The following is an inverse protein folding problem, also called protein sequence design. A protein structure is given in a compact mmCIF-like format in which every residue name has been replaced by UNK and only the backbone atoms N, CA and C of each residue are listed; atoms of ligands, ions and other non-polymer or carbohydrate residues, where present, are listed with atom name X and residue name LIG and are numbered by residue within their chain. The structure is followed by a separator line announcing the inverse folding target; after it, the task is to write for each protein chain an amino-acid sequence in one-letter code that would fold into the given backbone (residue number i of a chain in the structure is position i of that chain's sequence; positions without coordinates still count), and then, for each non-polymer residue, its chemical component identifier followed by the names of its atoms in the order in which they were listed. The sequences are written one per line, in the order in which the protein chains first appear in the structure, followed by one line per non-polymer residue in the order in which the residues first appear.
data_IF_982278303877
#
_entry.id   IF_982278303877
#
_cell.length_a   1.000
_cell.length_b   1.000
_cell.length_c   1.000
_cell.angle_alpha   90.00
_cell.angle_beta   90.00
_cell.angle_gamma   90.00
#
_symmetry.space_group_name_H-M   'P 1'
#
loop_
_entity.id
_entity.type
_entity.pdbx_description
1 polymer ?
#
# COMPACT_ATOMS: atom_id res chain seq x y z
N UNK A 1 10.03 41.76 -42.06
CA UNK A 1 10.02 40.63 -41.04
C UNK A 1 10.00 40.75 -39.90
N UNK A 2 8.84 39.98 -39.39
CA UNK A 2 8.34 40.11 -37.93
C UNK A 2 9.51 39.47 -36.58
N UNK A 3 9.80 40.44 -35.51
CA UNK A 3 10.78 39.90 -34.92
C UNK A 3 10.05 38.56 -34.33
N UNK A 4 11.20 37.58 -34.10
CA UNK A 4 10.99 36.73 -33.40
C UNK A 4 9.91 36.35 -32.13
N UNK A 5 8.68 35.84 -31.76
CA UNK A 5 8.59 35.36 -30.58
C UNK A 5 9.05 35.22 -29.29
N UNK A 6 9.58 35.75 -28.69
CA UNK A 6 10.15 35.18 -27.61
C UNK A 6 9.15 33.89 -27.10
N UNK A 7 9.56 32.51 -26.34
CA UNK A 7 8.87 31.49 -26.07
C UNK A 7 8.42 31.89 -24.98
N UNK A 8 7.51 30.89 -24.14
CA UNK A 8 7.22 30.92 -22.64
C UNK A 8 8.16 30.63 -21.95
N UNK A 9 8.84 31.01 -20.82
CA UNK A 9 10.40 30.77 -20.40
C UNK A 9 11.25 31.21 -20.44
N UNK A 10 11.22 31.77 -22.04
CA UNK A 10 12.76 32.21 -22.62
C UNK A 10 12.96 33.94 -22.35
N UNK A 11 13.87 33.93 -22.67
CA UNK A 11 14.72 35.33 -22.72
C UNK A 11 15.10 35.74 -24.07
N UNK A 12 14.77 37.14 -24.16
CA UNK A 12 15.30 37.63 -25.85
C UNK A 12 16.51 38.04 -25.76
N UNK A 13 17.27 38.52 -26.92
CA UNK A 13 18.83 39.12 -26.29
C UNK A 13 18.58 39.92 -25.47
N UNK A 14 19.95 39.75 -24.06
CA UNK A 14 20.94 40.85 -23.78
C UNK A 14 21.46 41.90 -23.84
N UNK A 15 20.92 43.19 -23.87
CA UNK A 15 21.75 44.46 -24.20
C UNK A 15 22.36 44.94 -23.07
N UNK A 16 23.34 45.14 -23.12
CA UNK A 16 24.37 45.32 -21.79
C UNK A 16 24.67 47.15 -22.50
N UNK A 17 24.84 48.10 -21.74
CA UNK A 17 25.38 49.38 -22.37
C UNK A 17 26.31 50.20 -21.00
N UNK A 18 27.06 50.16 -21.01
CA UNK A 18 27.82 51.37 -20.03
C UNK A 18 27.37 52.67 -19.80
N UNK A 19 27.41 53.20 -18.07
CA UNK A 19 26.82 54.06 -18.19
C UNK A 19 27.97 54.91 -17.57
N UNK A 20 27.72 56.19 -17.20
CA UNK A 20 28.77 57.09 -16.56
C UNK A 20 29.13 56.49 -14.82
N UNK A 21 28.29 55.52 -14.07
CA UNK A 21 28.48 55.18 -13.40
C UNK A 21 28.02 53.49 -13.32
N UNK A 22 28.60 52.45 -13.61
CA UNK A 22 28.37 50.93 -13.75
C UNK A 22 28.07 50.69 -14.86
N UNK A 23 27.46 49.55 -15.10
CA UNK A 23 26.55 49.29 -16.22
C UNK A 23 25.48 48.56 -16.27
N UNK A 24 24.80 48.86 -17.45
CA UNK A 24 23.43 48.43 -17.21
C UNK A 24 22.92 46.93 -18.60
N UNK A 25 21.94 45.80 -17.31
CA UNK A 25 22.04 45.08 -18.57
C UNK A 25 20.05 44.90 -18.56
N UNK A 26 19.93 45.00 -19.73
CA UNK A 26 18.21 44.96 -20.32
C UNK A 26 18.19 43.51 -20.77
N UNK A 27 16.67 42.56 -21.06
CA UNK A 27 16.27 41.88 -21.49
C UNK A 27 14.77 41.60 -21.48
N UNK A 28 14.17 41.01 -22.88
CA UNK A 28 12.52 40.73 -23.10
C UNK A 28 12.73 39.61 -22.07
N UNK A 29 11.69 38.99 -21.10
CA UNK A 29 11.49 37.39 -21.14
C UNK A 29 9.71 37.48 -20.92
N UNK A 30 9.24 36.33 -21.23
CA UNK A 30 7.83 35.51 -20.94
C UNK A 30 8.20 34.89 -19.80
N UNK A 31 7.24 35.07 -18.88
CA UNK A 31 7.35 34.26 -17.65
C UNK A 31 6.38 32.90 -18.20
N UNK A 32 6.54 31.92 -17.14
CA UNK A 32 6.21 30.70 -17.55
C UNK A 32 4.39 30.32 -17.83
N UNK A 33 3.71 31.74 -17.57
CA UNK A 33 2.18 31.89 -18.20
C UNK A 33 2.40 32.98 -19.13
N UNK A 34 3.23 33.02 -19.94
CA UNK A 34 3.69 33.58 -21.63
C UNK A 34 3.41 34.96 -21.16
N UNK A 35 3.31 35.61 -20.14
CA UNK A 35 3.53 37.06 -19.88
C UNK A 35 4.55 37.76 -20.54
N UNK A 36 4.62 38.98 -21.27
CA UNK A 36 6.20 39.36 -21.53
C UNK A 36 6.62 40.36 -20.27
N UNK A 37 7.49 40.19 -19.68
CA UNK A 37 7.97 40.96 -18.61
C UNK A 37 9.93 42.01 -19.32
N UNK A 38 9.36 43.45 -19.40
CA UNK A 38 10.85 43.54 -19.07
C UNK A 38 11.29 44.20 -18.62
N UNK A 39 12.48 43.22 -18.61
CA UNK A 39 13.76 43.58 -16.98
C UNK A 39 15.11 44.80 -17.99
N UNK A 40 14.71 45.03 -15.89
CA UNK A 40 16.57 46.02 -16.08
C UNK A 40 17.15 45.70 -14.86
N UNK A 41 18.32 46.03 -14.55
CA UNK A 41 19.43 45.56 -13.67
C UNK A 41 20.38 46.38 -13.77
N UNK A 42 21.17 47.00 -12.93
CA UNK A 42 22.39 48.22 -12.92
C UNK A 42 23.64 47.32 -12.00
N UNK A 43 24.62 47.01 -12.30
CA UNK A 43 26.12 46.76 -11.31
C UNK A 43 27.23 47.69 -11.68
N UNK A 44 28.16 47.33 -10.99
CA UNK A 44 29.31 48.32 -11.20
C UNK A 44 30.08 47.38 -11.99
N UNK A 45 30.19 46.53 -12.38
CA UNK A 45 30.43 45.38 -13.60
C UNK A 45 29.97 45.32 -14.49
N UNK A 46 30.22 44.71 -15.70
CA UNK A 46 29.31 44.04 -16.99
C UNK A 46 29.46 42.57 -16.63
N UNK A 47 30.16 41.55 -16.31
CA UNK A 47 29.70 40.32 -15.64
C UNK A 47 28.59 40.06 -14.85
N UNK A 48 28.77 41.11 -13.65
CA UNK A 48 28.17 41.10 -12.55
C UNK A 48 26.19 41.58 -12.52
N UNK A 49 26.04 42.58 -14.32
CA UNK A 49 25.40 43.17 -14.19
C UNK A 49 24.23 41.84 -15.31
N UNK A 50 25.07 41.12 -16.00
CA UNK A 50 24.86 40.35 -16.38
C UNK A 50 24.55 38.80 -15.66
N UNK A 51 25.08 38.71 -14.57
CA UNK A 51 24.61 37.66 -13.36
C UNK A 51 23.48 37.77 -13.09
N UNK A 52 23.16 39.69 -12.39
CA UNK A 52 22.33 39.52 -11.89
C UNK A 52 21.37 39.64 -12.64
N UNK A 53 21.02 39.94 -14.09
CA UNK A 53 19.84 39.85 -15.00
C UNK A 53 19.56 38.31 -15.39
N UNK A 54 20.22 37.64 -15.53
CA UNK A 54 19.74 36.10 -15.71
C UNK A 54 19.16 35.59 -14.34
N UNK A 55 19.73 35.99 -13.54
CA UNK A 55 19.27 35.63 -12.05
C UNK A 55 17.52 36.49 -11.57
N UNK A 56 17.52 37.51 -12.16
CA UNK A 56 16.36 38.05 -12.39
C UNK A 56 15.26 37.71 -13.16
N UNK A 57 15.24 36.54 -14.74
CA UNK A 57 15.10 35.69 -15.51
C UNK A 57 14.24 34.61 -14.72
N UNK A 58 15.57 33.94 -14.09
CA UNK A 58 15.34 32.56 -13.63
C UNK A 58 14.27 32.92 -12.45
N UNK A 59 14.33 33.87 -11.76
CA UNK A 59 13.12 34.16 -10.73
C UNK A 59 11.70 34.78 -11.34
N UNK A 60 11.73 35.14 -12.29
CA UNK A 60 9.98 35.17 -13.27
C UNK A 60 9.83 33.62 -13.78
N UNK A 61 10.58 32.75 -14.03
CA UNK A 61 9.83 31.47 -14.47
C UNK A 61 9.55 30.84 -12.85
N UNK A 62 10.28 31.13 -11.60
CA UNK A 62 10.11 30.59 -10.47
C UNK A 62 8.72 31.54 -10.13
N UNK A 63 8.39 32.40 -10.66
CA UNK A 63 7.41 33.54 -9.67
C UNK A 63 6.01 33.23 -9.85
N UNK A 64 5.78 32.48 -11.31
CA UNK A 64 4.17 32.17 -11.74
C UNK A 64 3.87 31.10 -10.89
N UNK A 65 4.65 30.30 -10.56
CA UNK A 65 4.43 28.72 -9.52
C UNK A 65 5.29 28.84 -8.99
N UNK A 66 5.36 28.61 -7.86
CA UNK A 66 6.08 28.28 -6.66
C UNK A 66 6.27 27.05 -6.33
N UNK A 67 6.91 26.43 -7.63
CA UNK A 67 7.37 25.01 -7.94
C UNK A 67 8.72 24.76 -7.15
N UNK A 68 9.01 23.63 -6.75
CA UNK A 68 10.35 23.19 -6.90
C UNK A 68 11.52 23.58 -7.69
N UNK A 69 12.33 23.61 -7.24
CA UNK A 69 13.59 23.55 -7.84
C UNK A 69 15.05 22.62 -7.66
N UNK A 70 15.38 22.58 -8.71
CA UNK A 70 16.93 21.54 -8.43
C UNK A 70 17.63 21.87 -7.04
N UNK A 71 17.71 23.14 -6.80
CA UNK A 71 18.13 23.01 -5.23
C UNK A 71 17.36 22.51 -3.97
N UNK A 72 16.53 22.69 -3.87
CA UNK A 72 15.42 22.04 -2.73
C UNK A 72 15.99 20.26 -2.61
N UNK A 73 16.19 20.33 -1.43
CA UNK A 73 16.33 18.92 -0.42
C UNK A 73 15.26 17.63 -1.10
N UNK A 74 15.64 16.69 -0.88
CA UNK A 74 14.51 15.57 -1.07
C UNK A 74 13.91 15.79 0.49
N UNK A 75 14.12 16.28 1.35
CA UNK A 75 13.14 16.43 2.63
C UNK A 75 11.92 17.66 2.25
N UNK A 76 12.54 18.34 1.64
CA UNK A 76 11.71 19.70 1.15
C UNK A 76 11.00 19.18 0.33
N UNK A 77 11.15 18.32 -0.80
CA UNK A 77 10.56 18.12 -2.27
C UNK A 77 9.24 16.80 -1.91
N UNK A 78 9.60 16.54 -0.64
CA UNK A 78 9.10 14.74 -0.09
C UNK A 78 7.74 15.91 1.11
N UNK A 79 8.07 16.76 1.48
CA UNK A 79 6.98 17.57 2.24
C UNK A 79 6.41 18.06 1.29
N UNK A 80 6.62 18.67 0.65
CA UNK A 80 5.72 19.31 -0.41
C UNK A 80 4.73 17.96 -1.36
N UNK A 81 5.35 17.29 -2.19
CA UNK A 81 4.84 16.35 -2.39
C UNK A 81 3.71 15.31 -1.55
N UNK A 82 3.96 15.17 0.09
CA UNK A 82 2.87 14.71 0.65
C UNK A 82 1.78 15.75 0.93
N UNK A 83 1.35 16.82 0.56
CA UNK A 83 1.09 17.54 0.80
C UNK A 83 -0.19 17.56 -0.09
N UNK A 84 0.38 17.55 -1.45
CA UNK A 84 -0.55 16.79 -2.92
C UNK A 84 -1.25 15.99 -2.45
N UNK A 85 -0.14 14.50 -2.12
CA UNK A 85 -1.05 13.16 -1.53
C UNK A 85 -2.03 13.60 -1.07
N UNK A 86 -1.82 14.16 0.39
CA UNK A 86 -3.17 14.43 0.91
C UNK A 86 -4.37 15.28 0.78
N UNK A 87 -4.13 16.34 -0.17
CA UNK A 87 -5.15 16.74 -1.29
C UNK A 87 -6.02 16.07 -1.43
N UNK A 88 -5.25 14.97 -2.23
CA UNK A 88 -5.80 13.46 -3.06
C UNK A 88 -6.77 12.64 -2.13
N UNK A 89 -5.93 12.59 -0.80
CA UNK A 89 -6.81 11.88 0.05
C UNK A 89 -8.08 12.26 0.49
N UNK A 90 -7.85 13.74 1.11
CA UNK A 90 -9.28 14.60 1.26
C UNK A 90 -10.03 14.62 0.10
N UNK A 91 -9.88 14.78 -0.88
CA UNK A 91 -10.59 14.58 -2.50
C UNK A 91 -10.99 13.20 -2.70
N UNK A 92 -10.89 11.99 -1.78
CA UNK A 92 -11.31 10.43 -2.04
C UNK A 92 -10.71 9.58 -2.96
N UNK A 93 -9.52 10.57 -4.08
CA UNK A 93 -9.15 9.82 -5.18
C UNK A 93 -7.82 9.48 -4.72
N UNK A 94 -7.60 9.09 -3.26
CA UNK A 94 -6.71 8.12 -2.63
C UNK A 94 -6.61 7.83 -1.12
N UNK A 95 -6.74 6.92 -0.75
CA UNK A 95 -7.19 6.61 0.79
C UNK A 95 -6.07 7.01 2.02
N UNK A 96 -6.69 7.38 3.02
CA UNK A 96 -5.97 8.04 4.41
C UNK A 96 -4.54 6.88 4.39
N UNK A 97 -5.28 5.66 4.39
CA UNK A 97 -4.01 4.89 4.98
C UNK A 97 -3.27 4.36 3.65
N UNK A 98 -3.10 5.05 2.31
CA UNK A 98 -1.62 5.36 1.63
C UNK A 98 -1.12 6.52 1.59
N UNK A 99 -1.80 7.59 2.31
CA UNK A 99 -1.06 8.98 2.43
C UNK A 99 0.06 8.39 3.80
N UNK A 100 -0.71 7.80 4.91
CA UNK A 100 -0.06 7.53 6.30
C UNK A 100 1.30 6.58 5.70
N UNK A 101 1.12 5.53 4.94
CA UNK A 101 2.25 4.98 4.47
C UNK A 101 3.30 5.83 3.66
N UNK A 102 3.27 6.36 2.84
CA UNK A 102 3.91 7.30 2.09
C UNK A 102 4.83 8.30 3.35
N UNK A 103 3.95 9.18 3.88
CA UNK A 103 4.49 9.76 4.97
C UNK A 103 5.19 9.16 6.04
N UNK A 104 4.86 7.48 6.41
CA UNK A 104 5.74 7.37 7.68
C UNK A 104 7.03 6.55 6.41
N UNK A 105 7.14 5.92 5.35
CA UNK A 105 8.20 5.48 4.38
C UNK A 105 8.79 6.81 4.07
N UNK A 106 8.48 7.84 4.15
CA UNK A 106 9.62 9.46 3.33
C UNK A 106 9.93 9.47 5.05
N UNK A 107 9.04 9.50 6.47
CA UNK A 107 9.69 10.02 7.66
C UNK A 107 10.94 9.08 7.85
N UNK A 108 11.01 7.75 7.71
CA UNK A 108 11.18 6.65 8.39
C UNK A 108 12.61 5.75 7.42
N UNK A 109 12.42 5.99 6.53
CA UNK A 109 13.33 5.30 5.46
C UNK A 109 13.78 6.32 4.35
N UNK A 110 13.52 7.18 3.89
CA UNK A 110 13.67 7.80 2.84
C UNK A 110 14.78 9.31 3.52
N UNK A 111 14.36 10.23 4.28
CA UNK A 111 14.28 11.38 4.93
C UNK A 111 15.84 11.17 5.82
N UNK A 112 15.79 10.06 6.64
CA UNK A 112 17.36 9.69 7.23
C UNK A 112 18.77 9.38 6.86
N UNK A 113 18.44 8.93 5.68
CA UNK A 113 19.17 8.39 4.35
C UNK A 113 19.86 9.02 3.39
N UNK A 114 18.65 10.03 3.01
CA UNK A 114 19.32 11.24 1.92
C UNK A 114 18.21 12.05 1.62
N UNK A 115 17.58 12.66 3.25
CA UNK A 115 16.70 13.62 3.50
C UNK A 115 17.37 15.10 2.47
N UNK A 116 18.75 15.42 3.10
CA UNK A 116 19.30 16.45 2.70
C UNK A 116 20.55 16.85 1.27
N UNK A 117 20.12 15.96 0.53
CA UNK A 117 20.40 15.82 -0.52
C UNK A 117 19.63 16.42 -1.20
N UNK A 118 20.21 17.81 -2.23
CA UNK A 118 19.59 18.53 -3.58
C UNK A 118 18.73 17.82 -4.34
N UNK A 119 17.84 17.65 -4.88
CA UNK A 119 17.78 17.56 -6.52
C UNK A 119 18.01 17.51 -7.41
N UNK A 120 18.96 18.47 -7.72
CA UNK A 120 19.56 18.52 -8.63
C UNK A 120 21.06 17.65 -8.39
N UNK A 121 21.76 17.14 -7.47
CA UNK A 121 22.76 16.32 -7.21
C UNK A 121 22.25 15.11 -7.53
N UNK A 122 20.94 14.42 -7.62
CA UNK A 122 20.18 13.19 -7.53
C UNK A 122 20.77 12.27 -8.87
N UNK A 123 21.64 11.50 -9.01
CA UNK A 123 22.10 10.52 -9.95
C UNK A 123 21.62 8.99 -9.70
N UNK A 124 21.58 8.55 -10.65
CA UNK A 124 21.22 6.78 -10.93
C UNK A 124 21.94 6.09 -9.86
N UNK A 125 23.37 6.04 -9.99
CA UNK A 125 24.29 5.56 -9.38
C UNK A 125 24.38 6.36 -7.99
N UNK A 126 23.94 7.46 -7.60
CA UNK A 126 23.86 7.73 -6.06
C UNK A 126 22.09 7.02 -5.43
N UNK A 127 21.01 7.52 -6.21
CA UNK A 127 19.80 6.61 -5.56
C UNK A 127 20.09 5.02 -5.31
N UNK A 128 20.64 4.38 -6.25
CA UNK A 128 20.86 3.14 -6.53
C UNK A 128 21.87 2.84 -4.80
N UNK A 129 22.70 3.33 -4.60
CA UNK A 129 23.46 3.36 -3.73
C UNK A 129 22.62 3.66 -2.32
N UNK A 130 21.80 4.57 -2.33
CA UNK A 130 21.12 5.14 -1.03
C UNK A 130 19.73 3.52 -0.98
N UNK A 131 19.23 3.24 -1.70
CA UNK A 131 18.60 1.68 -1.93
C UNK A 131 19.26 0.67 -1.44
N UNK A 132 20.12 0.06 -1.90
CA UNK A 132 20.87 -0.62 -1.59
C UNK A 132 21.41 -0.45 -0.11
N UNK A 133 22.03 0.60 0.83
CA UNK A 133 21.98 0.94 2.05
C UNK A 133 20.93 0.39 2.94
N UNK A 134 19.60 0.89 2.65
CA UNK A 134 18.27 0.37 2.99
C UNK A 134 18.19 -0.68 2.92
N UNK A 135 18.92 -1.29 1.96
CA UNK A 135 18.11 -3.21 1.69
C UNK A 135 19.55 -3.92 2.77
N UNK A 136 20.50 -3.56 2.82
CA UNK A 136 21.48 -3.91 4.07
C UNK A 136 21.22 -3.60 5.31
N UNK A 137 20.38 -2.30 5.73
CA UNK A 137 20.71 -2.01 6.97
C UNK A 137 19.39 -2.59 7.63
N UNK A 138 18.30 -2.93 6.57
CA UNK A 138 16.94 -2.67 6.90
C UNK A 138 16.26 -3.75 6.72
N UNK A 139 15.77 -4.23 4.91
CA UNK A 139 14.89 -5.21 4.65
C UNK A 139 14.90 -5.04 3.27
N UNK A 140 14.23 -6.06 2.55
CA UNK A 140 13.68 -6.20 1.12
C UNK A 140 12.77 -5.45 0.84
N UNK A 141 11.87 -5.37 2.15
CA UNK A 141 10.38 -5.17 1.87
C UNK A 141 10.35 -3.53 2.31
N UNK A 142 11.68 -3.01 3.11
CA UNK A 142 12.06 -1.51 3.38
C UNK A 142 12.65 -0.86 2.12
N UNK A 143 13.49 -1.41 1.24
CA UNK A 143 14.17 -0.93 0.32
C UNK A 143 13.01 -0.09 -0.43
N UNK A 144 12.28 -1.60 -0.95
CA UNK A 144 11.24 -1.58 -2.13
C UNK A 144 9.92 -0.38 -1.89
N UNK A 145 10.05 -0.33 -0.36
CA UNK A 145 8.84 1.23 -0.57
C UNK A 145 9.99 2.72 -0.06
N UNK A 146 11.03 2.55 -0.19
CA UNK A 146 12.10 3.43 -0.08
C UNK A 146 12.13 4.30 -1.58
N UNK A 147 12.25 2.49 -2.53
CA UNK A 147 12.30 2.76 -3.74
C UNK A 147 11.10 3.79 -4.54
N UNK A 148 9.69 3.07 -3.89
CA UNK A 148 8.81 3.78 -4.49
C UNK A 148 7.94 4.98 -4.28
N UNK A 149 8.53 5.66 -2.80
CA UNK A 149 8.48 6.85 -2.63
C UNK A 149 9.37 7.75 -2.99
N UNK A 150 10.64 7.44 -3.37
CA UNK A 150 11.91 7.89 -3.68
C UNK A 150 11.32 8.02 -5.37
N UNK A 151 10.80 7.05 -5.77
CA UNK A 151 10.28 7.07 -7.47
C UNK A 151 8.96 8.28 -7.51
N UNK A 152 8.18 8.51 -6.62
CA UNK A 152 7.38 9.09 -6.72
C UNK A 152 7.56 10.77 -6.22
N UNK A 153 8.05 11.03 -5.40
CA UNK A 153 8.73 12.53 -5.28
C UNK A 153 9.66 12.75 -6.12
N UNK A 154 10.85 11.96 -7.32
CA UNK A 154 11.87 12.71 -8.10
C UNK A 154 10.27 12.68 -9.24
N UNK A 155 9.13 11.92 -9.51
CA UNK A 155 8.62 12.03 -10.60
C UNK A 155 7.65 13.09 -10.61
N UNK A 156 7.58 14.10 -9.53
CA UNK A 156 6.85 14.79 -8.70
C UNK A 156 7.65 16.06 -8.90
N UNK A 157 9.10 16.38 -8.46
CA UNK A 157 10.68 16.98 -8.98
C UNK A 157 10.37 17.24 -10.65
N UNK A 158 9.84 16.22 -11.33
CA UNK A 158 9.98 16.26 -12.85
C UNK A 158 8.95 16.94 -13.28
N UNK A 159 7.81 17.00 -12.72
CA UNK A 159 6.70 17.51 -13.49
C UNK A 159 6.60 19.09 -12.98
N UNK A 160 7.46 19.45 -11.96
CA UNK A 160 7.84 21.25 -11.47
C UNK A 160 9.34 21.15 -12.28
N UNK A 161 9.79 20.47 -13.38
CA UNK A 161 10.60 20.99 -13.98
C UNK A 161 12.07 21.28 -12.96
N UNK A 162 11.71 20.33 -12.03
CA UNK A 162 13.15 20.49 -11.23
C UNK A 162 13.95 19.53 -11.14
N UNK A 163 14.11 18.73 -12.14
CA UNK A 163 14.65 18.16 -12.17
C UNK A 163 14.45 17.41 -13.75
N UNK A 164 15.18 17.20 -14.96
CA UNK A 164 14.69 16.65 -16.13
C UNK A 164 14.62 15.49 -16.53
N UNK A 165 14.75 14.51 -15.53
CA UNK A 165 14.18 13.00 -15.56
C UNK A 165 14.20 12.42 -14.38
N UNK A 166 13.37 11.22 -14.02
CA UNK A 166 13.23 10.44 -12.65
C UNK A 166 14.32 9.35 -12.21
N UNK A 167 15.54 9.40 -11.91
CA UNK A 167 17.02 8.91 -11.68
C UNK A 167 16.67 7.54 -11.08
N UNK A 168 15.22 7.40 -10.53
CA UNK A 168 15.22 6.05 -9.62
C UNK A 168 14.57 5.37 -10.96
N UNK A 169 14.24 5.29 -11.91
CA UNK A 169 13.94 4.66 -12.67
C UNK A 169 14.69 3.20 -13.10
N UNK A 170 16.00 3.57 -13.35
CA UNK A 170 17.13 2.72 -13.89
C UNK A 170 18.07 2.38 -12.58
N UNK A 171 17.55 2.34 -11.39
CA UNK A 171 18.09 1.73 -10.09
C UNK A 171 18.25 0.38 -10.41
N UNK A 172 18.76 -0.45 -10.10
CA UNK A 172 19.29 -1.82 -9.67
C UNK A 172 17.31 -2.29 -9.70
N UNK A 173 17.24 -3.54 -10.43
CA UNK A 173 15.83 -4.49 -9.65
C UNK A 173 16.58 -4.83 -7.98
N UNK A 174 15.76 -4.78 -7.66
CA UNK A 174 15.59 -5.38 -5.60
C UNK A 174 14.88 -6.75 -5.73
N UNK A 175 15.44 -7.47 -5.07
CA UNK A 175 14.77 -9.05 -4.84
C UNK A 175 13.68 -9.03 -4.93
N UNK A 176 12.56 -10.26 -5.16
CA UNK A 176 11.44 -10.32 -4.53
C UNK A 176 11.62 -10.85 -3.27
N UNK A 177 11.14 -10.20 -2.32
CA UNK A 177 10.60 -10.54 -0.90
C UNK A 177 10.29 -12.10 -1.14
N UNK A 178 10.63 -13.24 -0.43
CA UNK A 178 9.99 -14.87 0.27
C UNK A 178 8.79 -14.95 -0.59
N UNK A 179 8.17 -15.65 -0.96
CA UNK A 179 7.02 -15.83 -0.98
C UNK A 179 6.45 -16.53 0.25
N UNK A 180 5.45 -16.37 1.05
CA UNK A 180 4.69 -17.20 2.12
C UNK A 180 3.73 -18.20 1.34
N UNK A 181 4.29 -19.05 1.41
CA UNK A 181 3.90 -20.44 1.16
C UNK A 181 2.69 -21.66 1.92
N UNK A 182 3.23 -21.48 3.52
CA UNK A 182 2.32 -22.57 4.33
C UNK A 182 0.66 -22.22 4.11
N UNK A 183 0.11 -23.08 4.09
CA UNK A 183 -1.16 -23.54 3.99
C UNK A 183 -0.98 -24.55 5.85
N UNK A 184 -2.75 -24.06 5.93
CA UNK A 184 -3.00 -25.54 7.05
C UNK A 184 -3.69 -26.44 6.48
N UNK A 185 -3.50 -27.69 7.20
CA UNK A 185 -3.89 -29.23 7.28
C UNK A 185 -5.99 -29.02 7.83
N UNK A 186 -6.40 -29.68 7.23
CA UNK A 186 -7.90 -30.08 8.30
C UNK A 186 -7.55 -30.21 9.80
N UNK A 187 -6.54 -31.27 10.10
CA UNK A 187 -6.16 -31.57 11.76
C UNK A 187 -5.64 -30.69 12.04
N UNK A 188 -4.36 -29.43 11.56
CA UNK A 188 -3.78 -28.63 12.20
C UNK A 188 -5.30 -27.51 12.20
N UNK A 189 -6.25 -27.65 11.26
CA UNK A 189 -7.26 -26.51 11.63
C UNK A 189 -7.68 -26.57 13.33
N UNK A 190 -7.97 -28.26 13.19
CA UNK A 190 -8.58 -28.76 14.16
C UNK A 190 -7.73 -28.35 15.44
N UNK A 191 -6.52 -28.70 15.21
CA UNK A 191 -5.77 -28.55 17.06
C UNK A 191 -5.43 -26.93 17.25
N UNK A 192 -5.88 -26.14 16.19
CA UNK A 192 -5.64 -24.71 16.14
C UNK A 192 -6.91 -24.26 17.28
N UNK A 193 -7.66 -24.76 16.88
CA UNK A 193 -9.55 -24.58 17.39
C UNK A 193 -9.08 -24.95 19.12
N UNK A 194 -8.48 -26.22 19.20
CA UNK A 194 -8.87 -26.89 19.94
C UNK A 194 -7.58 -25.59 21.48
N UNK A 195 -6.55 -25.64 20.57
CA UNK A 195 -5.70 -24.55 21.49
C UNK A 195 -6.39 -23.63 21.75
N UNK A 196 -7.19 -22.61 20.77
CA UNK A 196 -7.52 -21.11 21.08
C UNK A 196 -8.28 -21.53 21.87
N UNK A 197 -9.96 -23.07 22.19
CA UNK A 197 -10.65 -23.17 23.07
C UNK A 197 -10.04 -23.09 24.91
N UNK A 198 -9.07 -23.67 24.75
CA UNK A 198 -8.27 -23.69 26.09
C UNK A 198 -7.04 -23.18 26.74
N UNK A 199 -7.47 -21.79 25.81
CA UNK A 199 -6.49 -20.46 25.62
C UNK A 199 -6.43 -20.06 26.91
N UNK A 200 -5.95 -19.93 27.87
CA UNK A 200 -5.63 -18.82 29.31
C UNK A 200 -6.76 -19.21 29.98
N UNK A 201 -7.37 -20.76 30.04
CA UNK A 201 -8.39 -20.49 30.72
C UNK A 201 -7.67 -21.32 32.03
N UNK A 202 -6.79 -21.74 32.82
CA UNK A 202 -6.04 -21.93 33.46
C UNK A 202 -5.38 -20.48 34.27
N UNK A 203 -5.14 -19.49 33.56
CA UNK A 203 -4.34 -18.66 34.14
C UNK A 203 -5.19 -17.23 35.03
N UNK A 204 -4.83 -17.00 35.93
CA UNK A 204 -5.92 -16.59 36.83
C UNK A 204 -5.00 -14.62 36.75
N UNK A 205 -4.29 -14.60 36.19
CA UNK A 205 -3.78 -13.24 35.88
C UNK A 205 -3.94 -12.62 34.55
N UNK A 206 -4.42 -11.51 34.69
CA UNK A 206 -5.24 -10.54 33.25
C UNK A 206 -6.64 -10.96 32.78
N UNK A 207 -7.26 -10.05 31.90
CA UNK A 207 -8.25 -10.50 30.98
C UNK A 207 -7.78 -11.59 30.34
N UNK A 208 -8.98 -12.28 30.30
CA UNK A 208 -9.41 -13.34 29.80
C UNK A 208 -9.35 -13.07 28.11
N UNK A 209 -8.56 -13.60 27.17
CA UNK A 209 -8.94 -12.96 26.28
C UNK A 209 -9.43 -13.33 25.13
N UNK A 210 -10.32 -12.54 24.26
CA UNK A 210 -11.70 -13.11 23.12
C UNK A 210 -11.12 -14.27 22.07
N UNK A 211 -10.67 -15.22 22.93
CA UNK A 211 -10.58 -16.75 22.24
C UNK A 211 -11.59 -16.69 21.48
N UNK A 212 -12.61 -16.38 21.55
CA UNK A 212 -14.17 -17.05 20.51
C UNK A 212 -14.27 -15.98 19.25
N UNK A 213 -13.81 -14.71 19.41
CA UNK A 213 -14.00 -14.20 18.41
C UNK A 213 -12.24 -14.31 17.39
N UNK A 214 -11.43 -15.07 17.87
CA UNK A 214 -10.48 -15.23 16.73
C UNK A 214 -11.06 -17.12 16.08
N UNK A 215 -11.53 -17.46 16.64
CA UNK A 215 -12.38 -18.93 16.24
C UNK A 215 -12.76 -18.74 15.23
N UNK A 216 -14.53 -17.50 15.81
CA UNK A 216 -15.44 -17.73 14.42
C UNK A 216 -14.73 -16.56 13.43
N UNK A 217 -13.65 -15.80 13.52
CA UNK A 217 -13.34 -15.14 12.86
C UNK A 217 -12.61 -16.22 11.67
N UNK A 218 -11.40 -17.06 12.36
CA UNK A 218 -10.92 -17.79 11.50
C UNK A 218 -11.66 -18.84 10.66
N UNK A 219 -12.93 -19.32 11.05
CA UNK A 219 -14.07 -20.37 10.71
C UNK A 219 -15.10 -19.30 9.51
N UNK A 220 -15.21 -17.68 9.76
CA UNK A 220 -15.52 -17.46 8.43
C UNK A 220 -14.46 -16.94 7.47
N UNK A 221 -13.04 -16.80 7.68
CA UNK A 221 -12.37 -16.78 6.81
C UNK A 221 -11.88 -17.51 5.79
N UNK A 222 -11.82 -19.08 6.99
CA UNK A 222 -11.74 -19.93 5.83
C UNK A 222 -12.85 -20.80 4.83
N UNK A 223 -14.08 -20.11 5.39
CA UNK A 223 -15.15 -20.63 4.30
C UNK A 223 -15.30 -19.90 3.41
N UNK A 224 -14.91 -18.58 3.91
CA UNK A 224 -15.37 -17.52 2.34
C UNK A 224 -14.47 -16.74 1.90
N UNK A 225 -13.24 -16.91 2.69
CA UNK A 225 -11.87 -16.13 2.24
C UNK A 225 -11.65 -15.15 2.11
N UNK A 226 -12.60 -14.73 3.09
CA UNK A 226 -12.72 -13.05 3.39
C UNK A 226 -11.12 -12.72 4.14
N UNK A 227 -10.99 -11.35 3.81
CA UNK A 227 -10.31 -10.33 3.99
C UNK A 227 -10.47 -10.14 6.08
N UNK A 228 -9.61 -9.89 6.62
CA UNK A 228 -9.72 -9.69 8.17
C UNK A 228 -10.38 -8.72 8.02
N UNK A 229 -10.60 -7.59 8.20
CA UNK A 229 -10.97 -6.25 7.54
C UNK A 229 -12.27 -6.41 6.82
N UNK A 230 -12.96 -7.50 5.97
CA UNK A 230 -13.96 -7.74 5.53
C UNK A 230 -14.99 -8.30 6.63
N UNK A 231 -13.93 -9.50 7.19
CA UNK A 231 -14.82 -10.34 8.42
C UNK A 231 -15.11 -9.51 9.44
N UNK A 232 -14.45 -8.97 10.01
CA UNK A 232 -14.52 -8.06 11.38
C UNK A 232 -15.65 -6.84 10.86
N UNK A 233 -15.63 -6.53 9.89
CA UNK A 233 -16.88 -5.78 9.34
C UNK A 233 -18.22 -6.15 8.98
N UNK A 234 -18.39 -7.20 9.13
CA UNK A 234 -19.66 -8.08 9.06
C UNK A 234 -20.63 -7.50 9.93
N UNK A 235 -22.04 -6.81 9.11
CA UNK A 235 -23.16 -6.48 10.18
C UNK A 235 -24.04 -7.54 10.06
N UNK A 236 -25.29 -7.62 10.66
CA UNK A 236 -26.45 -8.50 10.43
C UNK A 236 -27.17 -8.53 9.31
N UNK A 237 -27.56 -7.20 8.70
CA UNK A 237 -28.04 -7.45 7.36
C UNK A 237 -26.46 -7.61 6.10
N UNK A 238 -25.87 -8.16 6.59
CA UNK A 238 -25.09 -8.28 5.68
C UNK A 238 -25.04 -9.91 5.45
N UNK A 239 -25.49 -10.91 6.42
CA UNK A 239 -25.68 -11.84 6.16
C UNK A 239 -27.44 -12.64 6.50
N UNK A 240 -27.44 -13.64 5.44
CA UNK A 240 -29.11 -14.74 5.46
C UNK A 240 -28.01 -16.11 5.90
N UNK A 241 -28.86 -16.31 6.96
CA UNK A 241 -28.49 -17.71 7.64
C UNK A 241 -30.33 -18.29 7.85
N UNK A 242 -30.90 -17.89 6.63
CA UNK A 242 -32.13 -18.78 6.52
C UNK A 242 -32.52 -19.55 5.56
N UNK A 243 -31.95 -18.74 4.16
CA UNK A 243 -31.58 -19.41 3.06
C UNK A 243 -30.69 -20.96 3.31
N UNK A 244 -31.10 -21.79 1.66
CA UNK A 244 -29.98 -22.94 1.96
C UNK A 244 -29.27 -22.97 0.83
N UNK A 245 -28.21 -22.64 0.77
CA UNK A 245 -27.46 -22.67 1.75
C UNK A 245 -27.06 -21.22 2.18
N UNK A 246 -27.02 -21.11 3.55
CA UNK A 246 -26.95 -19.74 4.13
C UNK A 246 -25.58 -18.86 3.56
N UNK A 247 -26.38 -17.89 3.45
CA UNK A 247 -25.10 -16.90 2.76
C UNK A 247 -24.61 -15.78 3.13
N UNK A 248 -23.62 -14.70 2.89
CA UNK A 248 -22.52 -13.70 3.03
C UNK A 248 -22.20 -12.50 2.28
N UNK A 249 -22.71 -11.35 2.12
CA UNK A 249 -22.32 -10.57 1.48
C UNK A 249 -20.80 -9.90 2.08
N UNK A 250 -20.02 -9.97 1.15
CA UNK A 250 -18.71 -8.97 1.31
C UNK A 250 -19.06 -7.92 0.58
N UNK A 251 -19.55 -6.68 1.39
CA UNK A 251 -19.72 -5.15 1.28
C UNK A 251 -19.22 -4.32 2.15
N UNK A 252 -18.18 -4.56 2.81
CA UNK A 252 -17.57 -3.52 3.61
C UNK A 252 -16.02 -4.09 4.20
N UNK A 253 -15.12 -2.88 4.59
CA UNK A 253 -14.33 -3.42 5.11
C UNK A 253 -14.18 -2.54 6.56
N UNK A 254 -13.86 -3.09 7.66
CA UNK A 254 -12.95 -1.96 8.47
C UNK A 254 -12.00 -1.69 8.17
N UNK A 255 -11.37 -0.57 8.42
CA UNK A 255 -10.69 0.77 8.41
C UNK A 255 -10.03 1.64 9.44
N UNK A 256 -8.41 1.65 9.43
CA UNK A 256 -7.86 2.25 10.57
C UNK A 256 -6.75 3.63 9.76
N UNK A 257 -6.82 4.98 10.60
CA UNK A 257 -6.56 5.43 9.91
C UNK A 257 -6.34 6.82 10.92
N UNK A 258 -5.15 7.75 10.96
CA UNK A 258 -5.02 8.87 11.98
C UNK A 258 -6.29 9.67 11.72
N UNK A 259 -6.60 10.31 10.40
CA UNK A 259 -8.08 11.17 10.18
C UNK A 259 -9.43 10.65 10.64
N UNK A 260 -9.85 9.55 10.21
CA UNK A 260 -10.85 8.72 10.44
C UNK A 260 -11.40 7.73 11.69
N UNK A 261 -9.90 7.39 12.57
CA UNK A 261 -9.98 6.67 13.60
C UNK A 261 -10.27 5.30 12.90
N UNK A 262 -11.11 4.62 13.06
CA UNK A 262 -11.60 3.07 13.57
C UNK A 262 -13.29 2.91 12.69
N UNK A 263 -12.89 2.78 11.32
CA UNK A 263 -14.64 2.86 10.80
C UNK A 263 -14.65 1.82 9.65
N UNK A 264 -16.05 1.39 9.36
CA UNK A 264 -16.07 0.37 8.25
C UNK A 264 -16.62 1.32 7.35
N UNK A 265 -15.77 0.82 6.06
CA UNK A 265 -15.93 1.61 5.00
C UNK A 265 -17.02 0.58 4.20
N UNK A 266 -17.77 1.40 3.75
CA UNK A 266 -19.23 0.44 3.26
C UNK A 266 -18.93 0.21 1.61
N UNK A 267 -17.62 -0.37 1.08
CA UNK A 267 -17.28 -0.59 0.18
C UNK A 267 -16.20 -1.41 0.41
N UNK A 268 -15.75 -2.69 -0.39
CA UNK A 268 -14.59 -3.31 -0.57
C UNK A 268 -13.42 -2.27 -1.19
N UNK A 269 -12.01 -2.82 -1.37
CA UNK A 269 -10.80 -2.14 -1.72
C UNK A 269 -11.35 -1.78 -3.74
N UNK A 270 -11.84 -2.78 -3.83
CA UNK A 270 -12.16 -2.64 -5.02
C UNK A 270 -13.50 -2.87 -5.28
N UNK A 271 -14.29 -2.26 -6.13
CA UNK A 271 -15.52 -2.74 -6.19
C UNK A 271 -15.85 -3.72 -6.88
N UNK A 272 -15.46 -4.54 -7.58
CA UNK A 272 -15.14 -5.95 -8.00
C UNK A 272 -15.07 -7.03 -7.24
N UNK A 273 -14.59 -6.45 -5.92
CA UNK A 273 -14.53 -7.59 -5.02
C UNK A 273 -15.82 -7.74 -3.87
N UNK A 274 -16.60 -7.37 -4.24
CA UNK A 274 -18.16 -6.97 -3.68
C UNK A 274 -18.57 -8.17 -4.24
N UNK A 275 -19.26 -9.33 -3.31
CA UNK A 275 -19.76 -10.80 -3.82
C UNK A 275 -20.50 -11.30 -2.53
N UNK A 276 -21.45 -11.73 -3.11
CA UNK A 276 -22.05 -12.92 -2.48
C UNK A 276 -21.20 -14.36 -2.24
N UNK A 277 -21.08 -14.80 -0.88
CA UNK A 277 -20.59 -16.37 -0.75
C UNK A 277 -21.30 -17.15 0.15
N UNK A 278 -21.81 -18.58 -0.71
CA UNK A 278 -22.44 -19.48 0.37
C UNK A 278 -21.42 -20.19 1.52
N UNK A 279 -22.45 -20.05 2.86
CA UNK A 279 -21.34 -20.24 3.79
C UNK A 279 -21.88 -21.67 3.99
N UNK A 280 -19.96 -22.42 4.31
CA UNK A 280 -19.98 -23.81 4.72
C UNK A 280 -20.68 -23.78 6.17
N UNK A 281 -20.79 -24.92 6.50
CA UNK A 281 -21.70 -25.38 7.64
C UNK A 281 -20.55 -25.07 8.71
N UNK A 282 -19.46 -25.18 9.09
CA UNK A 282 -18.62 -24.24 9.70
C UNK A 282 -18.52 -22.47 10.20
N UNK A 283 -18.56 -22.27 8.89
CA UNK A 283 -18.77 -20.50 8.76
C UNK A 283 -20.19 -19.92 9.14
N UNK A 284 -20.83 -20.84 8.91
CA UNK A 284 -22.82 -20.65 9.22
C UNK A 284 -22.92 -20.44 10.44
N UNK A 285 -22.34 -21.47 11.14
CA UNK A 285 -22.25 -22.01 12.70
C UNK A 285 -21.65 -20.60 13.32
N UNK A 286 -20.26 -20.35 12.82
CA UNK A 286 -19.45 -19.34 13.34
C UNK A 286 -20.22 -17.87 13.34
N UNK A 287 -21.09 -17.50 12.04
CA UNK A 287 -22.28 -16.33 12.00
C UNK A 287 -23.26 -16.78 12.55
N UNK A 288 -23.90 -17.76 13.08
CA UNK A 288 -25.44 -17.84 14.54
C UNK A 288 -24.66 -17.50 15.35
N UNK A 289 -23.24 -17.44 15.74
CA UNK A 289 -22.91 -17.39 17.38
C UNK A 289 -22.48 -15.79 17.29
N UNK A 290 -21.78 -14.86 16.09
CA UNK A 290 -21.56 -13.58 16.12
C UNK A 290 -22.74 -13.10 16.05
N UNK A 291 -23.98 -13.43 15.71
CA UNK A 291 -25.32 -13.13 15.40
C UNK A 291 -25.79 -13.33 16.72
N UNK A 292 -25.93 -14.46 17.47
CA UNK A 292 -26.39 -14.29 19.07
C UNK A 292 -25.79 -13.37 20.15
N UNK A 293 -24.47 -12.85 20.08
CA UNK A 293 -23.82 -12.30 20.51
C UNK A 293 -24.15 -10.72 20.31
N UNK A 294 -24.50 -10.12 18.87
CA UNK A 294 -24.59 -9.03 18.21
C UNK A 294 -25.65 -8.23 18.52
N UNK A 295 -25.84 -6.78 18.88
CA UNK A 295 -26.92 -6.10 18.86
C UNK A 295 -28.40 -6.31 17.79
N UNK A 296 -29.11 -6.23 18.55
CA UNK A 296 -30.39 -6.16 17.63
C UNK A 296 -30.42 -5.54 15.70
N UNK A 297 -30.10 -4.31 15.85
CA UNK A 297 -29.79 -3.27 14.87
C UNK A 297 -29.35 -3.71 13.36
N UNK A 298 -29.98 -3.64 12.56
CA UNK A 298 -29.51 -4.32 11.32
C UNK A 298 -28.44 -3.82 10.89
N UNK A 299 -27.44 -2.24 10.99
CA UNK A 299 -26.50 -1.99 10.94
C UNK A 299 -24.91 -2.40 11.92
N UNK A 300 -25.27 -3.13 12.95
CA UNK A 300 -24.25 -3.96 14.06
C UNK A 300 -23.66 -4.99 13.72
N UNK A 301 -22.50 -4.39 14.46
CA UNK A 301 -21.61 -5.45 13.57
C UNK A 301 -21.49 -6.75 14.46
N UNK A 302 -21.16 -7.75 13.43
CA UNK A 302 -21.02 -9.23 14.14
C UNK A 302 -19.45 -9.16 14.86
N UNK A 303 -18.91 -7.99 14.66
CA UNK A 303 -17.49 -8.33 15.65
C UNK A 303 -16.97 -6.53 16.22
N UNK A 304 -18.25 -6.04 17.09
CA UNK A 304 -17.92 -5.23 17.35
C UNK A 304 -17.19 -5.27 18.81
N UNK A 305 -16.97 -3.76 19.68
CA UNK A 305 -16.99 -3.88 21.02
C UNK A 305 -18.14 -4.63 21.86
N UNK A 306 -18.32 -4.50 23.16
CA UNK A 306 -19.09 -4.17 23.89
C UNK A 306 -20.29 -3.44 23.90
N UNK A 307 -19.77 -2.32 23.30
CA UNK A 307 -20.74 -1.17 23.31
C UNK A 307 -21.33 -0.92 21.83
N UNK A 308 -21.05 -1.93 20.81
CA UNK A 308 -21.03 -1.93 19.18
C UNK A 308 -20.30 -1.66 18.28
N UNK A 309 -19.01 -0.66 18.86
CA UNK A 309 -18.35 -0.03 18.01
C UNK A 309 -17.27 -1.03 17.26
N UNK A 310 -17.01 -0.59 16.16
CA UNK A 310 -15.73 -1.29 15.17
C UNK A 310 -14.42 -1.73 15.57
N UNK A 311 -13.97 -2.84 15.55
CA UNK A 311 -13.18 -3.56 16.58
C UNK A 311 -11.71 -3.28 15.35
N UNK A 312 -10.38 -2.34 15.20
CA UNK A 312 -9.39 -2.40 14.53
C UNK A 312 -8.54 -3.88 13.89
N UNK A 313 -8.06 -3.97 13.12
CA UNK A 313 -7.87 -5.04 12.30
C UNK A 313 -6.31 -5.23 12.88
N UNK A 314 -5.90 -4.41 13.59
CA UNK A 314 -4.66 -4.15 14.33
C UNK A 314 -4.97 -4.95 16.08
N UNK A 315 -6.26 -4.27 16.46
CA UNK A 315 -6.53 -4.98 17.73
C UNK A 315 -6.42 -6.83 17.43
N UNK A 316 -7.38 -7.02 16.26
CA UNK A 316 -7.68 -8.57 16.43
C UNK A 316 -6.28 -9.19 15.63
N UNK A 317 -5.15 -9.09 15.04
CA UNK A 317 -4.08 -9.44 15.14
C UNK A 317 -3.25 -9.28 16.03
N UNK A 318 -3.24 -8.24 16.60
CA UNK A 318 -2.65 -8.62 17.81
C UNK A 318 -3.10 -9.51 19.31
N UNK A 319 -4.08 -9.87 18.69
CA UNK A 319 -5.24 -11.00 19.80
C UNK A 319 -4.63 -12.36 19.04
N UNK A 320 -4.71 -12.47 17.98
CA UNK A 320 -3.95 -13.42 16.91
C UNK A 320 -2.35 -13.36 17.56
N UNK A 321 -1.58 -12.85 17.37
CA UNK A 321 -0.09 -12.52 17.95
C UNK A 321 0.15 -13.27 19.46
N UNK A 322 -0.75 -12.50 20.10
CA UNK A 322 -1.07 -12.86 21.28
C UNK A 322 -1.19 -14.60 21.65
N UNK A 323 -1.91 -14.88 21.13
CA UNK A 323 -2.44 -16.63 21.10
C UNK A 323 -1.23 -17.22 20.36
N UNK A 324 -0.45 -16.75 19.12
CA UNK A 324 0.70 -17.52 18.99
C UNK A 324 1.76 -16.75 19.60
N UNK A 325 2.13 -16.01 20.31
CA UNK A 325 3.31 -16.28 21.38
C UNK A 325 3.12 -17.13 22.62
N UNK A 326 1.71 -17.28 22.96
CA UNK A 326 1.31 -18.25 24.22
C UNK A 326 1.38 -19.70 23.72
N UNK A 327 1.35 -20.07 22.56
CA UNK A 327 1.05 -21.56 21.95
C UNK A 327 2.10 -22.12 20.79
N UNK A 328 3.33 -21.11 20.83
CA UNK A 328 4.17 -21.49 19.83
C UNK A 328 4.71 -22.68 20.01
N UNK A 329 5.10 -23.78 21.04
CA UNK A 329 5.41 -24.96 21.27
C UNK A 329 5.04 -25.79 20.02
N UNK A 330 3.24 -25.65 21.50
CA UNK A 330 1.95 -26.44 20.75
C UNK A 330 1.70 -26.20 19.11
N UNK A 331 2.06 -24.96 18.71
CA UNK A 331 1.72 -24.66 17.27
C UNK A 331 2.96 -25.18 16.56
N UNK A 332 4.10 -25.52 16.47
CA UNK A 332 5.53 -25.62 16.03
C UNK A 332 4.86 -27.71 16.33
N UNK A 333 4.62 -27.97 17.62
CA UNK A 333 3.75 -29.78 17.57
C UNK A 333 2.94 -30.06 16.75
N UNK A 334 2.36 -29.38 16.02
CA UNK A 334 0.84 -29.25 15.39
C UNK A 334 1.36 -29.78 13.63
N UNK A 335 2.70 -29.27 13.22
CA UNK A 335 3.64 -28.54 11.89
C UNK A 335 3.00 -27.65 11.92
N UNK A 336 2.57 -26.06 12.62
CA UNK A 336 2.44 -24.94 11.85
C UNK A 336 3.57 -24.14 11.69
N UNK A 337 3.54 -23.70 10.58
CA UNK A 337 4.69 -23.20 10.36
C UNK A 337 4.40 -21.62 10.77
N UNK A 338 5.04 -21.51 12.68
CA UNK A 338 4.57 -20.20 12.88
C UNK A 338 4.61 -18.90 12.56
N UNK A 339 5.97 -18.83 12.26
CA UNK A 339 6.57 -17.93 11.23
C UNK A 339 5.87 -17.07 10.13
N UNK A 340 5.21 -17.92 9.52
CA UNK A 340 3.92 -17.48 8.68
C UNK A 340 2.45 -17.95 9.04
N UNK A 341 2.22 -17.53 10.04
CA UNK A 341 0.59 -18.18 10.81
C UNK A 341 0.53 -16.41 10.68
N UNK A 342 -0.71 -15.90 10.44
CA UNK A 342 -1.43 -14.61 10.49
C UNK A 342 -2.77 -14.87 9.78
N UNK A 343 -3.73 -14.05 9.71
CA UNK A 343 -4.53 -13.63 9.13
C UNK A 343 -5.08 -14.04 7.77
N UNK A 344 -3.61 -13.63 6.63
CA UNK A 344 -3.86 -14.27 5.63
C UNK A 344 -3.84 -15.82 5.04
N UNK A 345 -3.29 -16.45 6.17
CA UNK A 345 -3.01 -17.66 5.91
C UNK A 345 -4.12 -18.46 5.64
N UNK A 346 -5.53 -18.06 6.30
CA UNK A 346 -6.78 -18.84 6.62
C UNK A 346 -7.22 -18.11 4.63
N UNK A 347 -6.91 -17.57 4.06
CA UNK A 347 -7.73 -17.14 2.70
C UNK A 347 -6.55 -17.95 1.62
N UNK A 348 -5.12 -18.47 2.24
CA UNK A 348 -4.37 -18.99 1.30
C UNK A 348 -4.84 -20.44 1.26
N UNK A 349 -5.20 -20.96 2.53
CA UNK A 349 -5.67 -22.35 2.31
C UNK A 349 -7.13 -22.47 1.86
N UNK A 350 -7.91 -21.79 1.94
CA UNK A 350 -9.19 -21.69 1.31
C UNK A 350 -9.03 -21.99 -0.30
N UNK A 351 -7.94 -20.75 -0.49
CA UNK A 351 -7.75 -20.53 -1.66
C UNK A 351 -7.07 -21.76 -2.28
N UNK A 352 -5.95 -22.55 -2.03
CA UNK A 352 -5.35 -23.62 -2.56
C UNK A 352 -6.41 -24.95 -2.17
N UNK A 353 -7.00 -25.05 -1.36
CA UNK A 353 -8.20 -25.85 -1.09
C UNK A 353 -9.30 -26.16 -2.28
N UNK A 354 -9.68 -24.91 -2.55
CA UNK A 354 -10.59 -25.09 -3.37
C UNK A 354 -10.17 -25.32 -4.92
N UNK A 355 -8.95 -24.69 -5.33
CA UNK A 355 -8.08 -24.78 -6.46
C UNK A 355 -7.60 -26.15 -6.82
N UNK A 356 -7.35 -26.87 -5.82
CA UNK A 356 -7.00 -28.39 -5.46
C UNK A 356 -7.94 -29.14 -6.13
N UNK A 357 -9.28 -28.81 -5.66
CA UNK A 357 -10.72 -29.71 -5.95
C UNK A 357 -11.26 -29.36 -6.88
N UNK A 358 -11.06 -28.01 -7.67
CA UNK A 358 -12.12 -27.32 -8.71
C UNK A 358 -11.86 -26.46 -9.53
N UNK A 359 -9.90 -26.40 -9.58
CA UNK A 359 -8.93 -25.34 -10.33
C UNK A 359 -9.32 -23.99 -9.70
N UNK A 360 -8.35 -23.35 -10.70
CA UNK A 360 -7.77 -22.12 -10.48
C UNK A 360 -8.99 -20.78 -10.81
N UNK A 361 -9.91 -21.09 -11.48
CA UNK A 361 -10.91 -19.80 -12.17
C UNK A 361 -11.81 -19.77 -10.99
N UNK A 362 -12.50 -21.15 -10.08
CA UNK A 362 -13.27 -21.10 -9.02
C UNK A 362 -12.74 -20.27 -7.72
N UNK A 363 -11.31 -20.78 -7.51
CA UNK A 363 -10.35 -20.14 -6.16
C UNK A 363 -10.54 -18.61 -6.98
N UNK A 364 -10.20 -18.22 -7.98
CA UNK A 364 -10.37 -16.71 -8.49
C UNK A 364 -11.43 -16.37 -7.92
N UNK A 365 -12.60 -16.66 -8.43
CA UNK A 365 -13.94 -15.93 -8.04
C UNK A 365 -14.47 -15.99 -7.00
N UNK A 366 -13.77 -16.74 -5.64
CA UNK A 366 -13.77 -17.46 -4.36
C UNK A 366 -13.51 -15.98 -4.01
N UNK A 367 -11.82 -15.95 -4.46
CA UNK A 367 -11.01 -14.83 -4.06
C UNK A 367 -11.60 -13.50 -4.25
N UNK A 368 -12.37 -13.35 -5.52
CA UNK A 368 -12.94 -11.93 -6.27
C UNK A 368 -11.30 -11.58 -6.58
N UNK A 369 -10.89 -11.97 -7.08
CA UNK A 369 -9.88 -11.38 -7.62
C UNK A 369 -10.37 -11.05 -9.40
N UNK A 370 -9.66 -10.30 -10.05
CA UNK A 370 -9.88 -10.03 -11.20
C UNK A 370 -9.02 -10.46 -12.47
N UNK A 371 -7.86 -10.98 -11.99
CA UNK A 371 -6.92 -11.95 -13.05
C UNK A 371 -6.77 -12.95 -12.06
N UNK A 372 -6.68 -14.35 -12.67
CA UNK A 372 -6.04 -15.19 -12.27
C UNK A 372 -4.97 -15.17 -12.07
N UNK A 373 -4.10 -14.28 -12.55
CA UNK A 373 -2.57 -14.48 -12.79
C UNK A 373 -2.32 -13.45 -11.17
N UNK A 374 -3.44 -13.07 -10.70
CA UNK A 374 -2.72 -12.76 -9.41
C UNK A 374 -3.35 -13.99 -7.99
N UNK A 375 -4.37 -14.98 -8.41
CA UNK A 375 -4.35 -15.78 -7.65
C UNK A 375 -3.24 -16.74 -7.46
N UNK A 376 -2.73 -17.16 -9.19
CA UNK A 376 -1.39 -17.87 -9.15
C UNK A 376 -0.28 -17.29 -8.84
N UNK A 377 -0.41 -16.11 -8.70
CA UNK A 377 1.26 -15.41 -8.31
C UNK A 377 0.94 -15.59 -6.36
N UNK A 378 -0.05 -15.35 -6.09
CA UNK A 378 -0.12 -15.30 -4.61
C UNK A 378 -0.91 -15.75 -3.34
N UNK A 379 -1.33 -16.96 -3.97
CA UNK A 379 -2.11 -17.74 -3.50
C UNK A 379 -1.85 -19.78 -4.17
N UNK A 380 -1.31 -19.91 -5.57
CA UNK A 380 -1.14 -20.97 -5.71
C UNK A 380 0.40 -20.89 -4.86
N UNK A 381 0.03 -22.15 -3.95
CA UNK A 381 1.99 -23.00 -3.67
C UNK A 381 1.76 -24.39 -5.07
N UNK A 382 3.18 -24.39 -5.83
CA UNK A 382 3.35 -25.25 -6.33
C UNK A 382 3.16 -26.69 -5.70
N UNK A 383 2.50 -27.02 -6.03
CA UNK A 383 2.77 -28.58 -5.25
C UNK A 383 4.00 -29.03 -6.13
N UNK A 384 4.86 -29.67 -4.93
CA UNK A 384 6.25 -29.94 -5.45
C UNK A 384 6.62 -31.64 -6.54
N UNK A 385 5.44 -32.13 -6.26
CA UNK A 385 4.83 -33.43 -6.92
C UNK A 385 3.85 -32.83 -8.12
N UNK A 386 3.80 -33.06 -9.03
CA UNK A 386 2.70 -33.07 -10.49
C UNK A 386 2.13 -34.47 -10.01
N UNK A 387 0.48 -34.06 -10.78
CA UNK A 387 -0.38 -34.66 -10.04
C UNK A 387 -0.07 -36.33 -11.42
N UNK A 388 0.19 -37.52 -10.64
CA UNK A 388 0.34 -38.49 -12.11
C UNK A 388 -0.39 -38.82 -12.91
N UNK A 389 -1.80 -38.38 -12.64
CA UNK A 389 -2.42 -38.09 -13.86
C UNK A 389 -1.93 -37.03 -15.48
N UNK A 390 -0.77 -36.89 -14.91
CA UNK A 390 0.10 -36.34 -16.11
C UNK A 390 0.85 -37.76 -16.86
N UNK A 391 1.09 -38.14 -15.80
CA UNK A 391 2.05 -39.26 -16.77
C UNK A 391 1.02 -40.14 -17.33
N UNK A 392 -0.50 -40.74 -17.12
CA UNK A 392 -1.09 -41.06 -18.28
C UNK A 392 -2.14 -40.65 -19.09
N UNK A 393 -1.91 -39.11 -19.38
CA UNK A 393 -1.95 -37.93 -20.43
C UNK A 393 -1.35 -38.45 -21.32
N UNK A 394 0.59 -38.14 -20.61
CA UNK A 394 1.38 -38.29 -21.62
C UNK A 394 1.63 -39.40 -22.41
N UNK A 395 1.19 -40.66 -21.25
CA UNK A 395 1.27 -42.09 -22.07
C UNK A 395 0.28 -42.50 -23.30
N UNK A 396 -0.81 -41.92 -22.81
CA UNK A 396 -2.18 -41.68 -24.03
C UNK A 396 -1.60 -40.77 -25.23
N UNK A 397 -1.07 -40.03 -25.42
CA UNK A 397 -0.79 -39.04 -26.27
C UNK A 397 0.35 -39.03 -26.87
N UNK A 398 1.99 -39.60 -26.22
CA UNK A 398 2.80 -39.76 -26.97
C UNK A 398 3.32 -41.59 -26.56
N UNK A 399 2.63 -42.45 -26.15
CA UNK A 399 2.96 -44.04 -26.00
C UNK A 399 2.36 -44.49 -27.25
N UNK A 400 2.24 -43.92 -28.80
CA UNK A 400 1.65 -44.88 -29.99
C UNK A 400 3.26 -44.34 -30.48
#
# INVERSE_FOLDING_TARGET
MGRPRIPAGEMGTIHITRLATGYRARAQARDDGGNLHQLRVVADTEEEARALLLRRVEALSSSAFSGLDSRNTIAEAGTAWLEQIRARAVAGSLSFSTYESYETTLRRLVVPQCGGITLGALTVGRCDRIIQAILLEKSVSAARRARAVLGLICGYAVRDDAIPFNPVRDVQRLPLPEKKTSILTPAQIAGIRELMEHWREDQSDGPRPNHRALIDGMDIMLGTSARVGECIGLRRRDVDIITAPPTMLIDGTIIQNKEQGIVRKNAPKRTRQRRRVALPALAADAVRRRLALAPSGQDALLFGTKTGNPISVSNYERLLRSFVDDNREALEKLGVEVDEYSTHIYRRTTATLVERAAGLTLASRLLGHANEQITRASYVVSAEEVDPITVEILDELLGS
#
